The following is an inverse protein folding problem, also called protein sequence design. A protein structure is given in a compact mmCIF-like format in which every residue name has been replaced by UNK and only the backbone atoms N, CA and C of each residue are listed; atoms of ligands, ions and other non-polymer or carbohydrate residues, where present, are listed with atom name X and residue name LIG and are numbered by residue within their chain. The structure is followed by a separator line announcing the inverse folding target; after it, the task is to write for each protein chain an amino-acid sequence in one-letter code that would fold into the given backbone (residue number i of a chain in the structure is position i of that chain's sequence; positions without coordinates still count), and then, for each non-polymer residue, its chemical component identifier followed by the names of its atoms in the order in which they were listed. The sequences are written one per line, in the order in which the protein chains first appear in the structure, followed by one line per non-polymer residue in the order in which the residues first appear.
data_IF_221138308413
#
_entry.id   IF_221138308413
#
_cell.length_a   1.000
_cell.length_b   1.000
_cell.length_c   1.000
_cell.angle_alpha   90.00
_cell.angle_beta   90.00
_cell.angle_gamma   90.00
#
_symmetry.space_group_name_H-M   'P 1'
#
loop_
_entity.id
_entity.type
_entity.pdbx_description
1 polymer ?
#
# COMPACT_ATOMS: atom_id res chain seq x y z
N UNK A 1 16.97 8.94 17.03
CA UNK A 1 15.79 9.28 16.15
C UNK A 1 16.44 10.44 14.96
N UNK A 2 15.76 10.31 14.12
CA UNK A 2 16.44 11.18 12.64
C UNK A 2 15.49 11.86 12.27
N UNK A 3 15.82 13.08 11.82
CA UNK A 3 14.48 14.16 11.14
C UNK A 3 15.18 14.85 9.78
N UNK A 4 14.26 15.00 9.23
CA UNK A 4 14.22 15.57 8.12
C UNK A 4 13.15 16.55 7.82
N UNK A 5 13.33 17.63 6.61
CA UNK A 5 12.23 17.91 6.45
C UNK A 5 12.45 18.46 4.40
N UNK A 6 11.45 18.69 4.51
CA UNK A 6 11.39 18.77 2.61
C UNK A 6 10.41 19.79 2.60
N UNK A 7 10.78 20.68 1.44
CA UNK A 7 9.44 21.85 0.90
C UNK A 7 8.46 21.28 -0.15
N UNK A 8 7.47 21.83 0.15
CA UNK A 8 6.38 21.37 -0.53
C UNK A 8 5.99 22.49 -1.35
N UNK A 9 5.47 21.88 -2.46
CA UNK A 9 5.31 22.88 -3.82
C UNK A 9 3.58 22.92 -4.27
N UNK A 10 3.03 22.58 -3.55
CA UNK A 10 1.58 22.45 -3.53
C UNK A 10 0.76 21.69 -2.14
N UNK A 11 -0.32 21.25 -1.95
CA UNK A 11 -1.03 20.74 -0.77
C UNK A 11 -0.95 18.99 -1.03
N UNK A 12 -0.84 19.22 0.15
CA UNK A 12 -0.45 16.94 -0.34
C UNK A 12 -2.12 16.64 0.80
N UNK A 13 -3.11 15.72 0.63
CA UNK A 13 -3.61 15.12 1.23
C UNK A 13 -2.98 13.85 1.93
N UNK A 14 -2.21 14.24 3.18
CA UNK A 14 -1.24 13.04 4.14
C UNK A 14 -1.71 11.81 3.78
N UNK A 15 -3.04 12.18 4.88
CA UNK A 15 -3.82 10.78 5.10
C UNK A 15 -4.47 10.05 3.82
N UNK A 16 -5.53 10.71 3.29
CA UNK A 16 -5.83 10.60 2.00
C UNK A 16 -4.79 9.35 0.98
N UNK A 17 -3.59 9.74 0.74
CA UNK A 17 -2.77 9.05 0.12
C UNK A 17 -2.20 8.29 1.04
N UNK A 18 -2.14 7.92 2.22
CA UNK A 18 -1.43 7.00 3.30
C UNK A 18 -2.82 5.80 3.52
N UNK A 19 -3.86 6.34 3.17
CA UNK A 19 -5.15 5.29 3.86
C UNK A 19 -5.33 3.95 3.48
N UNK A 20 -4.94 3.90 2.19
CA UNK A 20 -4.74 2.69 1.29
C UNK A 20 -3.79 2.07 2.27
N UNK A 21 -2.80 2.15 2.56
CA UNK A 21 -2.07 0.84 3.55
C UNK A 21 -2.54 0.38 4.75
N UNK A 22 -3.88 1.03 5.16
CA UNK A 22 -4.44 0.82 6.48
C UNK A 22 -5.59 -0.25 6.34
N UNK A 23 -4.87 -1.45 6.88
CA UNK A 23 -5.86 -2.94 7.34
C UNK A 23 -7.24 -2.63 8.00
N UNK A 24 -7.77 -1.42 7.94
CA UNK A 24 -8.97 -1.67 8.54
C UNK A 24 -8.51 -0.40 10.13
N UNK A 25 -9.82 -0.59 10.94
CA UNK A 25 -10.06 0.04 12.65
C UNK A 25 -9.01 -0.97 13.35
N UNK A 26 -8.05 -0.26 14.08
CA UNK A 26 -6.80 -0.98 15.04
C UNK A 26 -5.64 -1.56 14.31
N UNK A 27 -5.26 -1.20 13.33
CA UNK A 27 -4.30 -1.48 12.72
C UNK A 27 -2.96 -1.52 13.18
N UNK A 28 -1.97 -1.75 13.56
CA UNK A 28 -0.62 -1.58 14.67
C UNK A 28 0.61 -1.45 13.78
N UNK A 29 0.46 -1.46 12.35
CA UNK A 29 1.64 -1.26 11.78
C UNK A 29 0.88 0.08 10.91
N UNK A 30 0.00 1.13 10.76
CA UNK A 30 -0.51 2.44 10.81
C UNK A 30 -1.27 2.66 11.32
N UNK A 31 -0.67 4.25 11.61
CA UNK A 31 -1.93 4.94 12.69
C UNK A 31 -1.84 6.22 11.66
N UNK A 32 -2.69 6.62 10.84
CA UNK A 32 -3.88 8.22 10.85
C UNK A 32 -4.32 8.78 11.99
N UNK A 33 -3.85 9.70 12.22
CA UNK A 33 -3.95 10.58 12.97
C UNK A 33 -4.37 12.17 12.30
N UNK A 34 -4.93 13.23 12.65
CA UNK A 34 -5.50 14.77 12.25
C UNK A 34 -4.43 14.97 11.11
N UNK A 35 -3.15 15.13 11.43
CA UNK A 35 -2.06 16.33 10.92
C UNK A 35 -0.98 15.02 10.44
N UNK A 36 -1.35 14.17 10.85
CA UNK A 36 0.03 12.99 10.79
C UNK A 36 0.10 11.52 10.75
N UNK A 37 0.95 11.00 10.33
CA UNK A 37 0.50 9.52 9.94
C UNK A 37 1.76 9.01 10.69
N UNK A 38 1.46 7.61 11.11
CA UNK A 38 3.02 6.83 11.95
C UNK A 38 3.17 5.36 10.65
N UNK A 39 4.02 5.07 10.10
CA UNK A 39 3.98 3.80 9.31
C UNK A 39 5.21 2.71 10.27
N UNK A 40 5.25 1.77 9.95
CA UNK A 40 6.10 1.03 10.01
C UNK A 40 6.53 -0.16 8.75
N UNK A 41 7.96 -0.61 8.84
CA UNK A 41 8.38 -1.46 7.71
C UNK A 41 9.99 -1.78 8.56
N UNK A 42 10.00 -2.70 7.27
CA UNK A 42 10.95 -3.60 7.76
C UNK A 42 12.00 -3.07 6.13
N UNK A 43 13.52 -2.18 6.29
CA UNK A 43 14.27 -2.34 5.75
C UNK A 43 15.78 -3.46 5.38
N UNK A 44 16.63 -3.30 4.41
CA UNK A 44 17.60 -3.78 4.74
C UNK A 44 18.60 -3.82 5.65
N UNK A 45 18.50 -2.50 6.14
CA UNK A 45 19.30 -2.02 7.60
C UNK A 45 18.73 -2.23 8.30
N UNK A 46 17.68 -2.98 8.54
CA UNK A 46 16.64 -3.68 9.76
C UNK A 46 14.89 -2.87 9.68
N UNK A 47 14.53 -2.85 11.18
CA UNK A 47 13.07 -2.43 11.40
C UNK A 47 13.20 -0.55 11.98
N UNK A 48 11.68 -0.19 11.25
CA UNK A 48 11.75 0.94 10.92
C UNK A 48 10.69 1.49 11.83
N UNK A 49 10.23 2.66 12.08
CA UNK A 49 9.46 3.63 12.11
C UNK A 49 9.02 4.98 11.66
N UNK A 50 8.29 5.38 10.77
CA UNK A 50 8.59 6.75 10.26
C UNK A 50 7.25 7.47 10.64
N UNK A 51 7.27 8.78 11.14
CA UNK A 51 6.35 9.44 11.72
C UNK A 51 6.55 10.70 10.41
N UNK A 52 5.61 11.12 10.03
CA UNK A 52 5.50 11.99 8.54
C UNK A 52 3.98 13.29 9.42
N UNK A 53 4.12 14.91 9.20
CA UNK A 53 3.74 15.59 9.24
C UNK A 53 3.46 16.79 8.28
N UNK A 54 2.34 17.24 7.75
CA UNK A 54 2.89 18.26 6.75
C UNK A 54 1.62 19.36 7.15
N UNK A 55 2.51 20.69 7.18
CA UNK A 55 1.99 22.03 7.73
C UNK A 55 3.26 22.59 6.98
N UNK A 56 2.47 23.96 7.21
CA UNK A 56 3.16 25.44 6.59
C UNK A 56 4.01 25.23 5.41
N UNK A 57 3.83 24.27 4.45
CA UNK A 57 4.32 24.06 3.11
C UNK A 57 5.45 23.17 3.11
N UNK A 58 5.73 22.24 4.42
CA UNK A 58 6.48 21.38 4.35
C UNK A 58 6.07 20.37 5.18
N UNK A 59 6.91 18.83 4.25
CA UNK A 59 7.04 17.74 4.97
C UNK A 59 7.66 17.69 6.12
N UNK A 60 7.85 17.14 7.34
CA UNK A 60 7.98 16.75 8.45
C UNK A 60 8.13 15.15 8.24
N UNK A 61 9.68 14.16 8.10
CA UNK A 61 9.73 13.22 8.79
C UNK A 61 10.62 12.84 9.96
N UNK A 62 10.37 12.12 11.17
CA UNK A 62 11.16 11.73 11.90
C UNK A 62 11.20 10.01 11.84
N UNK A 63 12.26 9.60 11.99
CA UNK A 63 12.34 8.02 11.70
C UNK A 63 12.88 7.34 13.07
N UNK A 64 12.71 6.19 13.25
CA UNK A 64 13.31 5.07 14.34
C UNK A 64 13.65 4.08 14.21
N UNK A 65 14.54 3.38 14.82
CA UNK A 65 14.81 2.62 14.71
C UNK A 65 16.53 2.24 13.48
N UNK A 66 16.84 0.92 13.25
CA UNK A 66 18.18 0.65 12.42
C UNK A 66 17.83 1.27 10.94
N UNK A 67 16.66 0.57 10.57
CA UNK A 67 16.63 1.37 9.13
C UNK A 67 15.96 2.63 9.49
N UNK A 68 16.29 3.57 10.08
CA UNK A 68 15.22 4.85 9.98
C UNK A 68 16.14 6.12 8.92
N UNK A 69 17.17 6.00 8.62
CA UNK A 69 18.34 6.22 7.58
C UNK A 69 17.45 6.24 6.30
N UNK A 70 17.02 4.50 5.91
CA UNK A 70 16.33 4.05 4.69
C UNK A 70 15.28 5.05 4.13
N UNK A 71 14.20 4.71 5.59
CA UNK A 71 12.83 5.21 5.14
C UNK A 71 12.67 6.70 5.49
N UNK A 72 13.70 7.76 5.95
CA UNK A 72 14.21 8.98 5.75
C UNK A 72 13.99 9.20 4.33
N UNK A 73 15.00 8.65 3.72
CA UNK A 73 15.18 8.65 2.30
C UNK A 73 14.12 8.53 1.28
N UNK A 74 13.53 7.31 1.71
CA UNK A 74 12.46 7.48 1.02
C UNK A 74 10.90 8.34 1.41
N UNK A 75 11.21 9.07 2.10
CA UNK A 75 9.61 9.59 3.15
C UNK A 75 9.02 10.66 1.79
N UNK A 76 10.13 11.09 1.13
CA UNK A 76 9.15 12.31 -0.07
C UNK A 76 8.22 11.17 -1.20
N UNK A 77 8.95 9.89 -1.05
CA UNK A 77 8.50 9.25 -2.39
C UNK A 77 7.10 8.41 -2.55
N UNK A 78 7.14 7.98 -0.80
CA UNK A 78 6.23 7.66 0.43
C UNK A 78 4.92 8.15 -0.08
N UNK A 79 4.70 9.66 -0.44
CA UNK A 79 4.03 10.39 -0.31
C UNK A 79 3.94 11.30 -1.60
N UNK A 80 4.38 10.49 -2.46
CA UNK A 80 4.77 10.51 -4.11
C UNK A 80 5.04 11.91 -4.04
N UNK A 81 5.73 12.53 -4.14
CA UNK A 81 6.28 13.93 -4.36
C UNK A 81 7.18 13.61 -5.55
N UNK A 82 8.24 12.38 -5.86
CA UNK A 82 8.95 12.40 -7.01
C UNK A 82 7.82 11.99 -8.28
N UNK A 83 7.08 11.89 -8.26
CA UNK A 83 6.13 11.24 -9.14
C UNK A 83 4.68 12.92 -9.47
N UNK A 84 4.65 13.32 -8.32
CA UNK A 84 3.59 14.25 -8.29
C UNK A 84 4.20 15.68 -7.57
N UNK A 85 4.61 16.35 -8.82
CA UNK A 85 5.15 17.65 -8.62
C UNK A 85 3.71 18.88 -8.33
N UNK A 86 4.12 20.13 -8.56
CA UNK A 86 3.10 21.16 -7.91
C UNK A 86 2.07 21.64 -9.22
N UNK A 87 2.37 20.79 -10.03
CA UNK A 87 1.72 21.17 -11.23
C UNK A 87 1.25 19.91 -11.85
N UNK A 88 0.81 18.77 -11.48
CA UNK A 88 0.30 17.11 -11.46
C UNK A 88 -0.93 17.74 -11.24
N UNK A 89 -1.75 18.32 -11.34
CA UNK A 89 -3.31 17.54 -11.91
C UNK A 89 -3.08 17.09 -12.98
N UNK A 90 -2.68 15.55 -13.33
CA UNK A 90 -2.37 15.30 -14.49
C UNK A 90 -3.60 14.92 -14.79
N UNK A 91 -4.40 14.38 -13.92
CA UNK A 91 -6.16 13.82 -14.68
C UNK A 91 -6.66 14.74 -15.46
N UNK A 92 -6.63 14.74 -16.04
CA UNK A 92 -7.53 15.91 -16.71
C UNK A 92 -9.35 15.55 -16.20
N UNK A 93 -9.83 16.67 -16.56
CA UNK A 93 -11.54 16.00 -15.74
C UNK A 93 -12.59 16.19 -16.60
N UNK A 94 -12.64 14.89 -17.12
CA UNK A 94 -13.40 14.59 -18.36
C UNK A 94 -14.77 14.30 -18.36
N UNK A 95 -14.87 13.94 -16.83
CA UNK A 95 -16.44 13.22 -16.17
C UNK A 95 -16.46 14.54 -14.99
N UNK A 96 -18.08 14.83 -14.44
CA UNK A 96 -18.21 15.44 -13.51
C UNK A 96 -18.39 14.78 -12.54
N UNK A 97 -17.86 13.66 -12.11
CA UNK A 97 -17.65 13.04 -10.77
C UNK A 97 -16.06 13.14 -10.28
N UNK A 98 -15.19 12.99 -11.53
CA UNK A 98 -13.98 12.98 -11.48
C UNK A 98 -13.32 14.38 -11.22
N UNK A 99 -14.02 15.09 -11.88
CA UNK A 99 -14.04 16.49 -11.58
C UNK A 99 -13.97 17.52 -9.89
N UNK A 100 -15.77 16.73 -9.28
CA UNK A 100 -15.65 16.61 -8.28
C UNK A 100 -14.89 16.30 -7.00
N UNK A 101 -14.09 15.13 -7.21
CA UNK A 101 -13.13 13.99 -6.54
C UNK A 101 -12.08 14.85 -6.35
N UNK A 102 -11.17 15.72 -7.35
CA UNK A 102 -10.48 16.22 -7.64
C UNK A 102 -10.54 17.67 -6.46
N UNK A 103 -11.49 17.99 -6.77
CA UNK A 103 -11.55 19.13 -5.91
C UNK A 103 -12.11 18.70 -4.45
N UNK A 104 -12.45 17.67 -4.37
CA UNK A 104 -13.12 17.70 -2.47
C UNK A 104 -11.52 16.88 -2.03
N UNK A 105 -10.55 16.40 -3.09
CA UNK A 105 -8.95 15.51 -2.33
C UNK A 105 -8.01 16.45 -3.08
N UNK A 106 -8.47 17.69 -2.60
CA UNK A 106 -6.65 18.58 -3.46
C UNK A 106 -5.57 17.39 -3.02
N UNK A 107 -4.25 17.67 -3.60
CA UNK A 107 -3.14 16.93 -3.32
C UNK A 107 -2.98 14.95 -2.49
N UNK A 108 -3.92 14.20 -2.83
CA UNK A 108 -4.31 13.06 -2.95
C UNK A 108 -3.60 12.31 -3.92
N UNK A 109 -2.37 11.39 -3.73
CA UNK A 109 -1.44 11.09 -4.47
C UNK A 109 -1.56 9.55 -4.07
N UNK A 110 -0.71 8.42 -5.43
CA UNK A 110 -0.35 7.19 -5.02
C UNK A 110 0.45 7.14 -3.98
N UNK A 111 0.82 6.41 -3.24
CA UNK A 111 1.85 5.71 -2.01
C UNK A 111 2.97 5.26 -3.05
N UNK A 112 4.05 5.38 -2.26
CA UNK A 112 4.88 4.62 -2.92
C UNK A 112 5.88 3.91 -1.71
N UNK A 113 5.73 3.01 -1.46
CA UNK A 113 6.30 2.44 0.09
C UNK A 113 7.52 1.67 -0.08
N UNK A 114 7.99 1.27 -1.05
CA UNK A 114 9.40 0.52 -1.54
C UNK A 114 9.45 -0.67 -0.76
N UNK A 115 8.00 -1.04 0.15
CA UNK A 115 8.19 -2.22 0.46
C UNK A 115 7.25 -3.01 -0.12
N UNK A 116 7.29 -4.29 -0.77
CA UNK A 116 7.30 -4.88 -1.39
C UNK A 116 6.36 -5.88 -0.68
N UNK A 117 6.80 -6.71 0.14
CA UNK A 117 6.54 -7.74 1.12
C UNK A 117 5.41 -7.27 1.94
N UNK A 118 5.50 -5.97 2.52
CA UNK A 118 4.41 -4.88 3.24
C UNK A 118 2.76 -4.99 2.35
N UNK A 119 3.06 -5.17 1.31
CA UNK A 119 1.78 -4.52 0.20
C UNK A 119 1.61 -6.10 -0.13
N UNK A 120 2.49 -7.21 -0.22
CA UNK A 120 2.18 -8.23 -1.34
C UNK A 120 1.64 -9.62 0.01
N UNK A 121 1.66 -9.30 1.12
CA UNK A 121 1.44 -10.59 2.01
C UNK A 121 -0.11 -10.08 2.28
N UNK A 122 -0.65 -8.86 2.90
CA UNK A 122 -2.16 -8.10 2.88
C UNK A 122 -2.95 -8.61 1.61
N UNK A 123 -2.11 -8.14 0.57
CA UNK A 123 -2.87 -8.54 -1.00
C UNK A 123 -3.09 -10.54 -0.88
N UNK A 124 -2.34 -11.09 -0.63
CA UNK A 124 -2.53 -12.08 -0.34
C UNK A 124 -3.63 -12.69 0.70
N UNK A 125 -3.27 -12.28 1.32
CA UNK A 125 -4.68 -12.18 2.60
C UNK A 125 -6.07 -12.12 2.09
N UNK A 126 -6.18 -11.31 1.39
CA UNK A 126 -7.52 -10.79 0.76
C UNK A 126 -8.25 -11.19 -0.69
N UNK A 127 -6.97 -12.17 -1.31
CA UNK A 127 -7.57 -13.10 -2.25
C UNK A 127 -9.22 -13.95 -2.12
N UNK A 128 -10.06 -13.36 -2.77
CA UNK A 128 -10.77 -14.43 -3.20
C UNK A 128 -11.88 -14.31 -1.40
N UNK A 129 -11.94 -13.61 -0.62
CA UNK A 129 -12.45 -13.54 0.83
C UNK A 129 -12.84 -11.88 0.80
N UNK A 130 -13.77 -11.47 2.45
CA UNK A 130 -14.03 -10.63 2.48
C UNK A 130 -12.85 -9.82 2.57
N UNK A 131 -13.29 -8.12 2.84
CA UNK A 131 -11.97 -7.35 3.34
C UNK A 131 -11.86 -7.39 4.90
N UNK A 132 -13.16 -7.92 5.39
CA UNK A 132 -13.45 -7.89 6.91
C UNK A 132 -12.87 -9.59 7.47
N UNK A 133 -12.90 -10.77 6.56
CA UNK A 133 -12.27 -11.88 7.02
C UNK A 133 -10.17 -11.53 6.52
N UNK A 134 -9.56 -11.13 5.82
CA UNK A 134 -8.94 -10.29 5.49
C UNK A 134 -8.06 -9.56 6.69
N UNK A 135 -8.45 -8.55 6.86
CA UNK A 135 -8.23 -7.89 8.24
C UNK A 135 -8.60 -8.65 9.33
N UNK A 136 -9.08 -9.98 9.90
CA UNK A 136 -8.85 -10.63 11.08
C UNK A 136 -7.83 -10.97 10.99
N UNK A 137 -6.88 -11.71 9.92
CA UNK A 137 -6.08 -12.69 9.64
C UNK A 137 -5.09 -11.99 9.64
N UNK A 138 -5.03 -10.29 9.19
CA UNK A 138 -3.73 -9.78 9.16
C UNK A 138 -3.48 -9.23 11.31
N UNK A 139 -4.45 -8.87 11.42
CA UNK A 139 -4.59 -8.53 12.82
C UNK A 139 -4.24 -9.37 14.05
N UNK A 140 -4.76 -10.43 13.60
CA UNK A 140 -3.92 -12.07 13.94
C UNK A 140 -2.50 -12.20 14.20
N UNK A 141 -1.88 -11.75 12.88
CA UNK A 141 -0.75 -12.06 12.06
C UNK A 141 0.57 -11.06 13.12
N UNK A 142 -0.25 -9.88 13.00
CA UNK A 142 0.68 -8.29 13.26
C UNK A 142 0.86 -8.63 15.05
N UNK A 143 -0.68 -9.06 15.47
CA UNK A 143 -0.61 -9.18 17.19
C UNK A 143 0.39 -10.17 17.72
N UNK A 144 0.01 -11.51 16.91
CA UNK A 144 0.66 -12.90 17.40
C UNK A 144 2.11 -13.05 17.03
N UNK A 145 2.59 -12.41 15.92
CA UNK A 145 4.08 -12.87 15.01
C UNK A 145 4.66 -11.95 14.89
N UNK A 146 4.20 -10.45 14.89
CA UNK A 146 4.70 -8.74 14.53
C UNK A 146 5.74 -8.81 15.96
N UNK A 147 6.21 -8.25 15.99
CA UNK A 147 7.26 -7.46 16.89
C UNK A 147 6.76 -6.12 17.31
N UNK A 148 7.66 -5.59 18.44
CA UNK A 148 7.23 -4.07 18.89
C UNK A 148 7.99 -3.40 17.86
N UNK A 149 7.66 -2.29 17.36
CA UNK A 149 8.30 -1.24 16.43
C UNK A 149 8.93 -0.14 17.38
N UNK A 150 10.14 0.24 16.53
CA UNK A 150 10.94 0.93 17.01
C UNK A 150 10.12 2.24 17.23
N UNK A 151 10.95 3.37 18.46
CA UNK A 151 10.04 4.36 18.38
C UNK A 151 9.27 4.38 19.73
N UNK A 152 8.43 6.17 19.92
CA UNK A 152 7.80 5.29 21.51
C UNK A 152 6.42 4.28 21.54
N UNK A 153 6.62 4.02 22.62
CA UNK A 153 6.04 2.32 23.30
C UNK A 153 4.48 3.03 23.57
N UNK A 154 4.32 3.87 23.82
CA UNK A 154 2.93 4.71 24.19
C UNK A 154 2.14 4.25 23.11
N UNK A 155 2.86 4.65 21.64
CA UNK A 155 1.63 4.21 20.46
C UNK A 155 1.70 2.52 20.38
N UNK A 156 2.01 1.83 20.83
CA UNK A 156 1.48 0.32 20.75
C UNK A 156 1.70 -0.18 19.16
N UNK A 157 2.31 0.77 18.21
CA UNK A 157 2.80 0.31 16.85
C UNK A 157 3.52 -0.69 16.82
N UNK A 158 3.42 -2.30 15.84
CA UNK A 158 4.48 -3.18 15.79
C UNK A 158 4.52 -3.17 14.35
N UNK A 159 5.53 -4.19 13.88
CA UNK A 159 5.72 -4.65 12.84
C UNK A 159 5.16 -5.85 12.06
N UNK A 160 5.02 -6.02 10.97
CA UNK A 160 4.67 -7.12 10.43
C UNK A 160 5.43 -8.38 10.85
N UNK A 161 5.28 -9.29 11.01
CA UNK A 161 6.03 -10.84 11.00
C UNK A 161 6.88 -10.68 10.57
N UNK A 162 8.05 -10.28 10.10
CA UNK A 162 9.65 -10.97 9.56
C UNK A 162 9.24 -12.33 8.64
N UNK A 163 9.85 -12.04 7.43
CA UNK A 163 10.00 -12.97 6.35
C UNK A 163 10.62 -13.81 7.14
N UNK A 164 11.39 -14.46 8.18
CA UNK A 164 12.10 -15.55 8.47
C UNK A 164 11.10 -15.87 9.77
N UNK A 165 10.23 -15.34 9.88
CA UNK A 165 8.97 -15.58 10.89
C UNK A 165 7.72 -16.16 10.49
N UNK A 166 7.49 -15.77 9.03
CA UNK A 166 6.54 -15.69 7.80
C UNK A 166 7.17 -17.12 7.48
N UNK A 167 8.24 -17.48 6.66
CA UNK A 167 8.52 -19.37 6.39
C UNK A 167 8.61 -20.40 7.42
N UNK A 168 9.11 -20.01 8.90
CA UNK A 168 8.86 -21.00 9.80
C UNK A 168 7.51 -21.37 10.44
N UNK A 169 6.89 -20.50 10.14
CA UNK A 169 5.14 -20.57 10.43
C UNK A 169 4.60 -22.02 10.16
N UNK A 170 4.40 -23.18 10.48
CA UNK A 170 3.49 -24.16 10.10
C UNK A 170 2.40 -24.09 10.04
N UNK A 171 1.63 -24.81 8.86
CA UNK A 171 0.54 -24.31 8.55
C UNK A 171 -0.50 -24.06 9.83
N UNK A 172 -0.77 -25.07 10.83
CA UNK A 172 -1.69 -24.79 11.81
C UNK A 172 -1.49 -23.51 13.06
N UNK A 173 -0.39 -23.05 12.77
CA UNK A 173 -0.11 -21.40 13.15
C UNK A 173 -1.53 -20.57 12.53
N UNK A 174 -1.64 -20.55 11.08
CA UNK A 174 -2.74 -19.84 10.39
C UNK A 174 -3.87 -20.14 10.62
N UNK A 175 -4.34 -21.32 10.30
CA UNK A 175 -5.40 -22.13 10.48
C UNK A 175 -6.07 -21.68 11.17
N UNK A 176 -6.25 -21.43 13.13
CA UNK A 176 -6.93 -20.69 13.98
C UNK A 176 -6.97 -18.80 13.63
N UNK A 177 -6.21 -18.18 12.87
CA UNK A 177 -6.78 -17.11 12.47
C UNK A 177 -7.21 -16.84 10.84
N UNK A 178 -8.03 -18.17 10.44
CA UNK A 178 -8.70 -18.34 9.60
C UNK A 178 -8.17 -17.99 8.02
N UNK A 179 -6.93 -18.37 8.10
CA UNK A 179 -6.39 -18.76 6.72
C UNK A 179 -6.04 -20.38 6.64
N UNK A 180 -6.27 -19.97 5.24
CA UNK A 180 -6.84 -21.70 4.97
C UNK A 180 -4.71 -21.93 3.85
N UNK A 181 -4.79 -23.08 3.91
CA UNK A 181 -3.41 -23.54 3.67
C UNK A 181 -2.83 -23.06 2.69
N UNK A 182 -3.75 -23.01 1.70
CA UNK A 182 -2.86 -22.33 -0.35
C UNK A 182 -2.51 -21.15 -0.56
N UNK A 183 -3.13 -20.01 0.45
CA UNK A 183 -2.56 -18.89 0.85
C UNK A 183 -1.33 -18.92 1.78
N UNK A 184 -1.44 -19.68 2.76
CA UNK A 184 -0.75 -19.93 4.10
C UNK A 184 0.82 -20.06 3.12
N UNK A 185 0.54 -21.35 2.45
CA UNK A 185 1.92 -21.55 1.53
C UNK A 185 2.83 -20.47 0.49
N UNK A 186 1.38 -20.07 -0.01
CA UNK A 186 2.01 -18.66 -0.66
C UNK A 186 2.74 -17.35 -0.10
N UNK A 187 2.08 -17.62 1.44
CA UNK A 187 2.67 -15.89 1.78
C UNK A 187 4.33 -17.00 2.55
N UNK A 188 4.39 -17.86 2.77
CA UNK A 188 5.96 -19.03 3.29
C UNK A 188 6.74 -18.81 1.70
N UNK A 189 6.50 -19.13 0.85
CA UNK A 189 7.17 -19.26 -0.33
C UNK A 189 7.55 -17.44 -1.43
N UNK A 190 6.68 -16.71 -0.94
CA UNK A 190 7.06 -15.25 -0.76
C UNK A 190 8.31 -14.95 0.17
N UNK A 191 7.53 -15.04 1.26
CA UNK A 191 8.63 -14.42 2.34
C UNK A 191 9.85 -15.29 2.66
N UNK A 192 9.77 -16.65 2.15
CA UNK A 192 11.36 -16.91 1.75
C UNK A 192 12.54 -16.18 0.32
N UNK A 193 11.61 -15.51 -0.27
CA UNK A 193 12.18 -14.66 -1.65
C UNK A 193 12.04 -13.69 -0.61
N UNK A 194 12.44 -13.08 -0.25
CA UNK A 194 11.86 -11.66 0.53
C UNK A 194 12.68 -10.62 -0.26
N UNK A 195 14.10 -10.85 -0.21
CA UNK A 195 14.94 -9.90 -1.23
C UNK A 195 14.74 -10.33 -2.81
N UNK A 196 14.30 -11.02 -3.35
CA UNK A 196 13.64 -11.11 -5.02
C UNK A 196 12.71 -10.13 -4.58
N UNK A 197 11.78 -9.90 -4.33
CA UNK A 197 10.08 -9.12 -3.67
C UNK A 197 10.77 -7.64 -3.63
N UNK A 198 11.51 -7.49 -3.13
CA UNK A 198 11.84 -6.28 -2.58
C UNK A 198 12.52 -5.06 -3.46
N UNK A 199 13.70 -6.65 -3.84
CA UNK A 199 14.19 -5.84 -5.42
C UNK A 199 13.25 -5.38 -6.56
N UNK A 200 12.07 -5.59 -6.44
CA UNK A 200 11.12 -4.76 -7.70
C UNK A 200 10.55 -3.77 -7.35
N UNK A 201 10.90 -3.04 -6.16
CA UNK A 201 10.89 -1.47 -6.14
C UNK A 201 11.58 -0.36 -7.21
N UNK A 202 13.08 -1.00 -7.62
CA UNK A 202 13.57 -0.92 -8.12
C UNK A 202 13.58 -0.69 -9.60
N UNK A 203 12.58 -2.18 -10.03
CA UNK A 203 12.49 -2.02 -11.42
C UNK A 203 11.24 -1.02 -11.96
N UNK A 204 11.57 -0.60 -13.44
CA UNK A 204 10.55 -0.27 -14.18
C UNK A 204 9.40 -0.95 -13.77
N UNK A 205 8.08 -0.16 -14.06
CA UNK A 205 7.01 -0.33 -13.58
C UNK A 205 6.70 -1.98 -14.30
N UNK A 206 6.40 -1.92 -15.79
CA UNK A 206 6.63 -2.94 -16.62
C UNK A 206 6.72 -4.35 -16.31
N UNK A 207 8.60 -3.91 -15.77
CA UNK A 207 9.28 -5.34 -15.57
C UNK A 207 8.39 -5.76 -13.77
N UNK A 208 8.32 -4.57 -13.36
CA UNK A 208 8.21 -5.05 -12.11
C UNK A 208 6.35 -6.23 -12.10
N UNK A 209 5.75 -5.63 -12.67
CA UNK A 209 4.36 -6.40 -12.96
C UNK A 209 4.88 -7.66 -13.76
N UNK A 210 5.54 -7.99 -14.70
CA UNK A 210 5.93 -9.34 -15.07
C UNK A 210 6.58 -9.93 -13.99
N UNK A 211 7.26 -9.79 -13.34
CA UNK A 211 8.14 -10.38 -11.98
C UNK A 211 7.08 -11.14 -11.03
N UNK A 212 5.88 -9.54 -11.08
CA UNK A 212 4.74 -10.24 -9.81
C UNK A 212 3.73 -11.49 -10.01
N UNK A 213 3.42 -11.01 -11.69
CA UNK A 213 2.86 -12.18 -12.23
C UNK A 213 3.31 -13.58 -12.80
N UNK A 214 4.72 -13.73 -12.96
CA UNK A 214 5.67 -14.73 -13.22
C UNK A 214 5.37 -15.82 -11.78
N UNK A 215 4.78 -15.16 -10.56
CA UNK A 215 4.99 -16.42 -9.59
C UNK A 215 3.63 -16.92 -9.30
N UNK A 216 3.27 -18.19 -9.42
CA UNK A 216 1.84 -18.39 -9.26
C UNK A 216 1.13 -18.77 -7.91
N UNK A 217 0.07 -17.92 -8.09
CA UNK A 217 -1.11 -17.54 -6.92
C UNK A 217 -0.99 -16.11 -6.93
N UNK A 218 0.32 -15.40 -8.13
CA UNK A 218 -0.13 -13.96 -8.22
C UNK A 218 -0.55 -13.74 -9.40
N UNK A 219 -1.99 -12.67 -9.44
CA UNK A 219 -2.95 -12.83 -10.49
C UNK A 219 -2.58 -10.74 -10.53
N UNK A 220 -3.20 -10.50 -11.66
CA UNK A 220 -3.31 -9.33 -12.08
C UNK A 220 -4.19 -7.89 -10.96
N UNK A 221 -4.92 -8.79 -10.40
CA UNK A 221 -5.23 -8.25 -8.97
C UNK A 221 -4.59 -7.94 -8.13
N UNK A 222 -3.32 -8.81 -7.97
CA UNK A 222 -2.75 -8.95 -6.83
C UNK A 222 -1.24 -8.38 -7.11
N UNK A 223 -1.04 -8.43 -8.72
CA UNK A 223 0.04 -7.47 -8.63
C UNK A 223 -0.92 -6.04 -8.77
N UNK A 224 -1.88 -5.81 -9.48
CA UNK A 224 -2.01 -4.29 -8.61
C UNK A 224 -2.13 -3.79 -7.43
N UNK A 225 -2.46 -4.81 -6.69
CA UNK A 225 -2.65 -3.97 -5.51
C UNK A 225 -1.13 -3.62 -4.71
N UNK A 226 -0.50 -4.13 -4.73
CA UNK A 226 1.22 -4.31 -4.42
C UNK A 226 1.30 -3.15 -5.23
N UNK A 227 1.56 -2.86 -6.82
CA UNK A 227 1.65 -1.76 -7.35
C UNK A 227 1.54 -0.11 -7.24
N UNK A 228 0.04 -0.25 -6.98
CA UNK A 228 -0.39 1.31 -6.39
C UNK A 228 -0.09 1.69 -4.95
N UNK A 229 0.29 0.16 -4.18
CA UNK A 229 1.06 0.48 -2.58
C UNK A 229 2.33 0.85 -2.49
N UNK A 230 3.07 -0.13 -2.93
CA UNK A 230 4.87 -0.12 -2.73
C UNK A 230 5.23 0.42 -4.28
N UNK A 231 4.94 0.49 -5.26
CA UNK A 231 5.46 0.94 -6.39
C UNK A 231 5.20 2.32 -7.06
N UNK A 232 4.37 3.12 -6.74
CA UNK A 232 3.47 4.46 -6.96
C UNK A 232 3.35 4.17 -8.40
N UNK A 233 2.65 2.78 -8.71
CA UNK A 233 1.86 2.79 -10.28
C UNK A 233 0.57 3.65 -9.71
N UNK A 234 0.29 4.68 -10.60
CA UNK A 234 -0.99 5.79 -10.43
C UNK A 234 -2.08 4.84 -11.45
N UNK A 235 -1.26 4.27 -12.48
CA UNK A 235 -2.22 3.77 -13.56
C UNK A 235 -2.53 1.54 -13.56
N UNK A 236 -2.52 1.14 -12.50
CA UNK A 236 -2.77 0.13 -11.97
C UNK A 236 -4.27 -0.21 -11.44
N UNK A 237 -4.76 -0.46 -12.55
CA UNK A 237 -6.24 -0.91 -12.22
C UNK A 237 -6.09 -2.78 -11.64
N UNK A 238 -7.00 -2.88 -10.49
CA UNK A 238 -6.90 -4.25 -10.01
C UNK A 238 -8.56 -4.93 -10.67
N UNK A 239 -7.77 -5.33 -11.86
CA UNK A 239 -8.59 -6.18 -12.96
C UNK A 239 -8.93 -7.60 -12.07
N UNK A 240 -10.31 -8.24 -12.12
CA UNK A 240 -10.71 -8.98 -11.01
C UNK A 240 -10.71 -8.72 -10.19
N UNK A 241 -11.14 -8.10 -9.61
CA UNK A 241 -11.78 -7.28 -8.60
C UNK A 241 -13.35 -7.33 -8.88
N UNK A 242 -14.02 -7.88 -7.63
CA UNK A 242 -15.78 -8.19 -7.74
C UNK A 242 -16.54 -7.09 -7.29
N UNK A 243 -15.75 -5.79 -6.71
CA UNK A 243 -16.74 -4.93 -6.89
C UNK A 243 -16.37 -3.86 -8.03
N UNK A 244 -15.00 -3.53 -8.06
CA UNK A 244 -14.90 -2.11 -8.86
C UNK A 244 -15.24 -2.12 -10.22
N UNK A 245 -15.15 -3.25 -10.93
CA UNK A 245 -15.92 -2.76 -12.12
C UNK A 245 -17.65 -2.62 -12.08
N UNK A 246 -18.52 -2.57 -11.31
CA UNK A 246 -19.72 -2.27 -10.87
C UNK A 246 -19.58 -0.70 -10.42
N UNK A 247 -18.72 -0.87 -9.62
CA UNK A 247 -18.06 0.39 -9.15
C UNK A 247 -18.41 1.98 -10.38
N UNK A 248 -17.05 1.45 -10.60
CA UNK A 248 -16.80 2.25 -11.86
C UNK A 248 -17.71 2.19 -12.47
N UNK A 249 -18.61 1.56 -13.42
CA UNK A 249 -19.70 1.95 -14.36
C UNK A 249 -21.00 2.04 -13.90
N UNK A 250 -21.23 1.99 -12.43
CA UNK A 250 -22.22 2.82 -11.74
C UNK A 250 -22.13 4.05 -11.79
N UNK A 251 -20.44 4.90 -11.47
CA UNK A 251 -20.20 6.46 -11.31
C UNK A 251 -20.03 7.19 -12.58
N UNK A 252 -19.42 6.31 -13.46
CA UNK A 252 -18.84 7.25 -15.12
C UNK A 252 -20.02 6.86 -16.19
N UNK A 253 -21.12 5.62 -15.82
CA UNK A 253 -21.94 5.27 -16.88
C UNK A 253 -23.36 5.48 -16.61
N UNK A 254 -23.72 5.42 -15.31
CA UNK A 254 -25.09 5.24 -14.53
C UNK A 254 -25.51 4.05 -14.51
N UNK A 255 -24.46 2.72 -14.76
CA UNK A 255 -24.33 1.14 -15.28
C UNK A 255 -24.99 0.62 -14.21
N UNK A 256 -25.88 -0.27 -13.75
CA UNK A 256 -25.93 -0.82 -12.25
C UNK A 256 -24.80 -2.23 -12.24
N UNK A 257 -24.26 -2.27 -13.61
CA UNK A 257 -23.67 -3.75 -13.45
C UNK A 257 -22.17 -3.31 -14.50
N UNK A 258 -21.12 -3.88 -14.50
CA UNK A 258 -20.22 -3.96 -15.39
C UNK A 258 -18.76 -4.66 -15.36
N UNK A 259 -18.31 -5.30 -16.12
CA UNK A 259 -17.13 -6.12 -16.14
C UNK A 259 -16.37 -5.59 -16.47
N UNK A 260 -14.94 -6.09 -16.31
CA UNK A 260 -13.42 -5.76 -16.10
C UNK A 260 -13.21 -4.94 -17.39
N UNK A 261 -13.80 -5.43 -18.54
CA UNK A 261 -13.53 -4.75 -19.91
C UNK A 261 -14.38 -2.99 -19.83
N UNK A 262 -15.37 -3.48 -19.67
CA UNK A 262 -16.25 -2.05 -19.39
C UNK A 262 -15.75 -1.19 -18.34
N UNK A 263 -14.91 -1.51 -17.15
CA UNK A 263 -14.03 -0.90 -16.18
C UNK A 263 -13.30 0.05 -17.27
N UNK A 264 -12.22 -1.09 -17.85
CA UNK A 264 -11.08 -0.52 -18.49
C UNK A 264 -11.39 0.68 -19.98
N UNK A 265 -12.37 0.31 -20.43
CA UNK A 265 -13.16 1.40 -21.63
C UNK A 265 -13.28 2.47 -20.90
N UNK A 266 -14.44 2.70 -19.42
CA UNK A 266 -14.91 3.75 -18.78
C UNK A 266 -13.44 4.82 -18.44
N UNK A 267 -12.34 3.79 -18.04
CA UNK A 267 -11.28 4.72 -17.43
C UNK A 267 -10.34 4.45 -18.63
N UNK A 268 -9.95 4.49 -19.69
CA UNK A 268 -9.57 4.75 -20.98
C UNK A 268 -8.72 6.55 -21.11
N UNK A 269 -9.72 7.31 -20.11
CA UNK A 269 -9.81 8.87 -20.79
C UNK A 269 -8.49 9.51 -19.91
N UNK A 270 -8.41 8.59 -18.69
CA UNK A 270 -7.55 8.45 -17.35
C UNK A 270 -6.22 7.51 -17.58
N UNK A 271 -5.97 7.08 -18.68
CA UNK A 271 -4.95 6.03 -19.07
C UNK A 271 -3.56 7.24 -17.98
N UNK A 272 -2.48 6.27 -17.36
CA UNK A 272 -1.12 6.61 -16.66
C UNK A 272 -1.89 6.99 -15.10
N UNK A 273 -3.01 7.48 -14.79
CA UNK A 273 -3.58 7.48 -13.42
C UNK A 273 -5.27 7.05 -13.36
N UNK A 274 -5.55 5.85 -13.58
CA UNK A 274 -6.42 4.74 -13.67
C UNK A 274 -7.12 4.54 -12.50
#
# INVERSE_FOLDING_TARGET
MLSAEWPLDGPIDLLGTLRPLVRGQGDRTIRLLRDEAWWTTRTSSGPATLRLRVGAGRLRADAFGPGGTAVLERAPRLIGLDVWGAASTAIEPRHPIVREMLRRYPGLRASRTEAVLDALVPAILEQKVTGGEARHVWHGLVRRYGEAAPGPPELGLRLAPSPAILVALPYHAYHPLGLERRRAELIRSVASRAAWFEAIAELPLAEAHRRLLSVPGIGPWTSAEVAVRALGDADAVSVGDFHLPNLVSWLLAGEPRGDDARMLALLEPYRGQR
#
